data_IF_112174973425
#
_entry.id   IF_112174973425
#
_cell.length_a   1.000
_cell.length_b   1.000
_cell.length_c   1.000
_cell.angle_alpha   90.00
_cell.angle_beta   90.00
_cell.angle_gamma   90.00
#
_symmetry.space_group_name_H-M   'P 1'
#
loop_
_entity.id
_entity.type
_entity.pdbx_description
1 polymer ?
#
# COMPACT_ATOMS: atom_id res chain seq x y z
N UNK A 1 0.77 18.55 -4.10
CA UNK A 1 0.97 17.56 -4.17
C UNK A 1 -0.41 16.70 -4.48
N UNK A 2 -0.52 16.19 -5.64
CA UNK A 2 -1.99 15.15 -5.86
C UNK A 2 -2.37 14.78 -4.69
N UNK A 3 -3.65 14.29 -4.51
CA UNK A 3 -4.35 13.09 -3.27
C UNK A 3 -3.58 11.56 -3.65
N UNK A 4 -3.37 10.54 -3.04
CA UNK A 4 -2.88 9.78 -3.57
C UNK A 4 -3.92 9.16 -4.63
N UNK A 5 -5.14 9.10 -4.04
CA UNK A 5 -6.19 8.84 -4.64
C UNK A 5 -6.20 9.40 -6.44
N UNK A 6 -5.67 10.47 -6.68
CA UNK A 6 -5.72 11.34 -7.66
C UNK A 6 -4.62 10.77 -8.98
N UNK A 7 -3.29 10.52 -8.21
CA UNK A 7 -2.21 9.89 -8.10
C UNK A 7 -2.53 8.86 -9.43
N UNK A 8 -3.36 7.71 -8.63
CA UNK A 8 -3.87 6.62 -9.17
C UNK A 8 -4.53 6.79 -10.58
N UNK A 9 -5.61 7.52 -10.04
CA UNK A 9 -6.68 7.58 -11.04
C UNK A 9 -5.81 7.93 -12.43
N UNK A 10 -4.68 9.15 -12.61
CA UNK A 10 -4.11 9.76 -13.44
C UNK A 10 -3.44 8.72 -14.13
N UNK A 11 -3.04 7.38 -13.66
CA UNK A 11 -2.05 6.24 -13.53
C UNK A 11 -2.93 5.62 -14.59
N UNK A 12 -4.42 5.46 -14.80
CA UNK A 12 -5.41 4.59 -15.04
C UNK A 12 -5.94 3.53 -14.45
N UNK A 13 -5.55 3.54 -13.14
CA UNK A 13 -5.65 2.53 -11.91
C UNK A 13 -7.14 2.56 -11.02
N UNK A 14 -7.57 1.94 -10.98
CA UNK A 14 -8.97 1.51 -9.85
C UNK A 14 -8.52 1.65 -8.40
N UNK A 15 -9.37 2.32 -7.63
CA UNK A 15 -8.93 1.51 -5.77
C UNK A 15 -10.36 1.01 -5.73
N UNK A 16 -10.08 -0.67 -5.01
CA UNK A 16 -11.44 -1.02 -4.73
C UNK A 16 -11.71 -1.29 -3.23
N UNK A 17 -12.30 -1.02 -2.72
CA UNK A 17 -12.44 -0.72 -1.44
C UNK A 17 -13.15 -2.56 -0.92
N UNK A 18 -12.38 -3.53 -0.17
CA UNK A 18 -12.68 -5.15 -0.39
C UNK A 18 -13.11 -5.48 1.50
N UNK A 19 -14.30 -5.78 1.74
CA UNK A 19 -14.17 -7.04 2.74
C UNK A 19 -12.72 -7.12 3.50
N UNK A 20 -13.01 -6.75 4.54
CA UNK A 20 -11.20 -7.23 5.56
C UNK A 20 -11.02 -8.57 5.55
N UNK A 21 -12.30 -9.10 5.84
CA UNK A 21 -12.22 -11.08 5.41
C UNK A 21 -11.71 -11.80 4.14
N UNK A 22 -11.92 -10.83 2.53
CA UNK A 22 -11.20 -11.67 1.18
C UNK A 22 -9.55 -10.74 1.33
N UNK A 23 -9.18 -9.83 2.03
CA UNK A 23 -8.08 -9.46 2.50
C UNK A 23 -7.09 -9.57 3.47
N UNK A 24 -7.60 -10.14 4.57
CA UNK A 24 -7.41 -10.31 5.81
C UNK A 24 -6.07 -10.26 6.51
N UNK A 25 -5.26 -10.77 5.52
CA UNK A 25 -3.43 -11.07 5.55
C UNK A 25 -3.06 -9.80 4.92
N UNK A 26 -3.62 -8.60 4.68
CA UNK A 26 -3.36 -7.52 4.42
C UNK A 26 -3.82 -6.16 4.50
N UNK A 27 -3.48 -5.23 4.26
CA UNK A 27 -4.36 -3.82 4.41
C UNK A 27 -4.43 -3.02 3.40
N UNK A 28 -3.93 -3.34 2.15
CA UNK A 28 -4.02 -2.93 1.23
C UNK A 28 -2.77 -4.25 0.06
N UNK A 29 -3.33 -4.39 -1.11
CA UNK A 29 -2.71 -5.18 -2.18
C UNK A 29 -2.59 -4.41 -3.23
N UNK A 30 -2.00 -4.71 -4.19
CA UNK A 30 -2.08 -4.11 -6.07
C UNK A 30 -1.30 -4.70 -6.90
N UNK A 31 -2.21 -4.84 -8.23
CA UNK A 31 -2.13 -5.38 -9.19
C UNK A 31 -2.00 -3.95 -10.45
N UNK A 32 -0.84 -3.69 -10.70
CA UNK A 32 -0.84 -2.17 -11.56
C UNK A 32 0.01 -2.76 -13.05
N UNK A 33 0.19 -1.67 -14.31
CA UNK A 33 0.96 -2.24 -15.24
C UNK A 33 1.61 -0.82 -15.05
N UNK A 34 2.80 -0.51 -15.03
CA UNK A 34 3.89 0.72 -15.13
C UNK A 34 4.39 0.49 -16.10
N UNK A 35 4.65 1.36 -17.04
CA UNK A 35 5.21 1.49 -18.80
C UNK A 35 5.22 0.20 -19.54
N UNK A 36 4.35 -0.52 -19.15
CA UNK A 36 4.56 -1.96 -20.14
C UNK A 36 4.66 -2.93 -18.96
N UNK A 37 5.41 -2.84 -17.68
CA UNK A 37 5.70 -4.00 -17.08
C UNK A 37 4.62 -4.33 -15.73
N UNK A 38 4.34 -5.53 -15.46
CA UNK A 38 3.19 -5.51 -14.51
C UNK A 38 3.68 -5.47 -13.08
N UNK A 39 3.30 -4.84 -12.18
CA UNK A 39 4.22 -5.07 -11.01
C UNK A 39 2.96 -5.31 -9.98
N UNK A 40 3.47 -6.44 -9.33
CA UNK A 40 2.25 -7.09 -8.55
C UNK A 40 3.27 -7.66 -7.02
N UNK A 41 2.83 -7.83 -5.81
CA UNK A 41 3.15 -9.05 -4.80
C UNK A 41 2.73 -10.03 -5.15
N UNK A 42 3.57 -11.45 -4.97
CA UNK A 42 2.38 -12.53 -5.04
C UNK A 42 1.68 -13.01 -4.82
N UNK A 43 1.07 -12.07 -3.46
CA UNK A 43 -0.43 -12.39 -2.36
C UNK A 43 -1.63 -12.12 -4.25
N UNK A 44 -0.84 -10.89 -4.92
CA UNK A 44 -2.25 -10.57 -5.87
C UNK A 44 -2.50 -11.62 -6.71
N UNK A 45 -1.63 -12.78 -6.99
CA UNK A 45 -2.33 -13.98 -7.40
C UNK A 45 -3.45 -14.96 -6.43
N UNK A 46 -2.91 -14.77 -5.50
CA UNK A 46 -3.55 -15.83 -4.07
C UNK A 46 -5.23 -15.15 -4.71
N UNK A 47 -5.14 -13.43 -4.00
CA UNK A 47 -6.38 -12.36 -4.35
C UNK A 47 -6.93 -12.46 -5.62
N UNK A 48 -6.18 -13.28 -6.39
CA UNK A 48 -7.20 -13.07 -8.02
C UNK A 48 -6.99 -11.40 -8.34
N UNK A 49 -6.52 -10.58 -8.02
CA UNK A 49 -6.77 -9.08 -8.15
C UNK A 49 -6.57 -8.97 -9.79
N UNK A 50 -7.35 -8.16 -10.20
CA UNK A 50 -7.42 -8.09 -11.77
C UNK A 50 -6.20 -6.62 -12.14
N UNK A 51 -5.95 -6.51 -13.46
CA UNK A 51 -4.89 -5.89 -13.94
C UNK A 51 -5.33 -4.42 -13.64
N UNK A 52 -4.37 -3.40 -13.25
CA UNK A 52 -4.94 -1.82 -12.89
C UNK A 52 -5.81 -1.78 -11.91
N UNK A 53 -5.61 -2.37 -11.36
CA UNK A 53 -6.29 -2.13 -9.39
C UNK A 53 -6.04 -2.48 -8.19
N UNK A 54 -5.86 -1.33 -7.19
CA UNK A 54 -5.68 -1.62 -6.29
C UNK A 54 -6.78 -1.95 -5.06
N UNK A 55 -6.10 -2.66 -4.52
CA UNK A 55 -7.74 -3.19 -3.63
C UNK A 55 -7.07 -2.36 -2.05
N UNK A 56 -7.92 -2.24 -1.47
CA UNK A 56 -7.72 -1.95 0.17
C UNK A 56 -9.10 -2.30 1.03
N UNK A 57 -8.61 -3.02 2.12
CA UNK A 57 -9.43 -3.43 3.17
C UNK A 57 -10.36 -2.20 2.96
N UNK A 58 -11.52 -2.26 3.58
CA UNK A 58 -12.76 -1.41 4.37
C UNK A 58 -12.62 -0.90 5.53
N UNK A 59 -11.77 -1.94 6.63
CA UNK A 59 -11.41 -1.51 7.80
C UNK A 59 -10.56 -0.10 8.13
N UNK A 60 -9.61 0.34 7.06
CA UNK A 60 -8.96 0.97 6.99
C UNK A 60 -9.47 2.46 5.47
N UNK A 61 -10.52 2.37 5.44
CA UNK A 61 -10.91 3.50 4.41
C UNK A 61 -11.20 4.61 5.12
N UNK A 62 -10.92 4.94 6.36
CA UNK A 62 -10.94 6.05 6.93
C UNK A 62 -9.39 6.80 6.93
N UNK A 63 -8.57 5.63 6.39
CA UNK A 63 -7.19 6.32 6.27
C UNK A 63 -6.81 6.36 5.28
N UNK A 64 -7.53 6.07 3.80
CA UNK A 64 -6.84 5.93 2.85
C UNK A 64 -6.02 6.56 1.93
N UNK A 65 -6.09 7.78 2.69
CA UNK A 65 -5.24 8.21 1.84
C UNK A 65 -3.34 8.43 2.20
N UNK A 66 -3.31 7.80 3.50
CA UNK A 66 -2.56 7.00 3.86
C UNK A 66 -1.63 5.58 3.41
N UNK A 67 -2.55 4.48 3.64
CA UNK A 67 -2.66 3.48 2.79
C UNK A 67 -2.13 3.63 1.23
N UNK A 68 -2.89 4.14 0.53
CA UNK A 68 -2.59 4.41 -0.98
C UNK A 68 -1.10 5.30 -1.32
N UNK A 69 -0.72 6.16 -0.54
CA UNK A 69 0.69 6.66 -0.81
C UNK A 69 1.63 5.71 -0.59
N UNK A 70 1.57 4.90 0.51
CA UNK A 70 2.28 3.48 1.22
C UNK A 70 2.26 2.96 -0.38
N UNK A 71 0.97 2.21 -0.94
CA UNK A 71 1.16 1.53 -2.18
C UNK A 71 1.98 2.27 -2.91
N UNK A 72 1.41 3.43 -3.71
CA UNK A 72 2.09 4.46 -4.83
C UNK A 72 3.62 3.95 -4.51
N UNK A 73 3.78 4.65 -3.18
CA UNK A 73 5.45 4.56 -3.26
C UNK A 73 6.20 3.28 -3.45
N UNK A 74 5.39 2.44 -2.69
CA UNK A 74 6.30 1.06 -3.49
C UNK A 74 6.18 0.47 -4.17
N UNK A 75 5.08 0.70 -5.07
CA UNK A 75 4.98 0.98 -6.61
C UNK A 75 6.55 1.44 -7.45
N UNK A 76 6.18 2.69 -7.10
CA UNK A 76 7.09 3.77 -8.28
C UNK A 76 8.47 2.91 -7.78
N UNK A 77 8.81 2.70 -6.47
CA UNK A 77 10.22 1.73 -6.07
C UNK A 77 10.47 0.73 -6.76
N UNK A 78 9.51 -0.07 -6.81
CA UNK A 78 9.55 -1.16 -7.45
C UNK A 78 9.80 -0.95 -8.96
N UNK A 79 8.86 -0.01 -9.57
CA UNK A 79 9.22 0.47 -10.81
C UNK A 79 10.58 0.96 -11.41
N UNK A 80 11.32 1.67 -10.15
CA UNK A 80 12.97 2.08 -10.54
C UNK A 80 14.00 0.48 -10.18
N UNK A 81 12.84 -0.45 -10.06
CA UNK A 81 13.89 -1.90 -10.16
C UNK A 81 14.33 -2.14 -8.90
N UNK A 82 13.96 -1.68 -7.44
CA UNK A 82 13.98 -1.93 -6.09
C UNK A 82 13.38 -3.27 -6.25
N UNK A 83 13.80 -4.21 -5.12
CA UNK A 83 13.23 -5.74 -4.45
C UNK A 83 12.27 -5.07 -4.15
N UNK A 84 10.96 -6.00 -3.71
CA UNK A 84 10.17 -5.88 -2.82
C UNK A 84 9.99 -5.31 -1.47
N UNK A 85 11.19 -6.09 -0.79
CA UNK A 85 12.16 -5.62 -0.16
C UNK A 85 12.14 -4.37 0.70
N UNK A 86 13.32 -4.13 0.08
CA UNK A 86 14.02 -2.37 -0.43
C UNK A 86 12.86 -1.47 -0.58
N UNK A 87 11.85 -1.58 -1.64
CA UNK A 87 10.62 -0.70 -1.74
C UNK A 87 9.65 -0.30 -0.54
N UNK A 88 9.67 -1.45 0.20
CA UNK A 88 8.84 -1.50 1.33
C UNK A 88 9.52 -0.73 2.20
N UNK A 89 10.97 -0.72 2.16
CA UNK A 89 11.42 0.74 3.23
C UNK A 89 11.61 1.68 2.77
N UNK A 90 12.01 1.64 1.37
CA UNK A 90 11.65 3.14 0.98
C UNK A 90 10.25 3.77 1.43
N UNK A 91 9.30 3.50 0.58
CA UNK A 91 7.98 3.41 1.07
C UNK A 91 7.65 4.03 2.75
N UNK A 92 8.06 3.34 3.52
CA UNK A 92 8.00 3.56 4.93
C UNK A 92 8.73 4.93 5.28
N UNK A 93 9.98 5.09 4.68
CA UNK A 93 11.16 6.38 4.79
C UNK A 93 10.42 7.46 3.81
N UNK A 94 9.65 7.39 3.02
CA UNK A 94 8.92 8.66 2.63
C UNK A 94 7.63 8.98 3.32
N UNK A 95 6.91 8.41 3.89
CA UNK A 95 5.87 8.30 4.59
C UNK A 95 6.22 9.27 5.95
N UNK A 96 7.22 8.46 6.86
CA UNK A 96 8.16 9.13 8.20
C UNK A 96 8.13 10.40 7.86
N UNK A 97 9.07 10.50 6.34
CA UNK A 97 9.40 12.02 5.79
C UNK A 97 8.32 13.17 5.66
N UNK A 98 7.10 12.48 5.33
CA UNK A 98 6.36 13.55 5.34
C UNK A 98 4.71 13.19 6.81
N UNK A 99 4.64 12.62 7.22
CA UNK A 99 3.36 12.23 8.49
C UNK A 99 4.18 11.96 9.65
N UNK A 100 5.24 12.23 10.22
CA UNK A 100 5.58 11.92 11.48
C UNK A 100 5.13 12.74 12.32
N UNK A 101 4.38 14.42 11.92
CA UNK A 101 4.33 14.89 12.84
C UNK A 101 2.30 15.17 12.47
N UNK A 102 1.89 13.70 11.60
CA UNK A 102 0.49 13.96 11.24
C UNK A 102 -0.38 13.21 12.26
N UNK A 103 -0.99 13.78 13.14
CA UNK A 103 -1.66 13.25 14.49
C UNK A 103 -2.93 11.80 14.19
N UNK A 104 -3.74 11.73 12.66
CA UNK A 104 -4.08 10.51 11.99
C UNK A 104 -3.17 9.74 11.38
N UNK A 105 -1.78 9.83 10.91
CA UNK A 105 -1.41 9.24 10.53
C UNK A 105 -0.67 8.03 11.74
N UNK A 106 -0.05 8.95 13.37
CA UNK A 106 -0.05 8.45 13.97
C UNK A 106 -0.43 7.53 14.37
N UNK A 107 -2.27 7.91 14.91
CA UNK A 107 -3.42 6.79 15.10
C UNK A 107 -3.49 5.58 14.25
N UNK A 108 -3.15 5.83 13.12
CA UNK A 108 -3.43 4.86 11.87
C UNK A 108 -2.14 3.61 12.16
N UNK A 109 -1.06 3.81 12.38
CA UNK A 109 0.40 3.23 12.91
C UNK A 109 -0.03 2.45 14.08
N UNK A 110 -0.41 3.50 15.03
CA UNK A 110 -0.86 2.04 16.56
C UNK A 110 -1.75 1.55 16.23
N UNK A 111 -2.82 1.83 15.53
CA UNK A 111 -4.01 0.84 14.84
C UNK A 111 -3.40 -0.51 14.48
N UNK A 112 -2.68 -0.03 13.65
CA UNK A 112 -1.69 -1.04 12.54
C UNK A 112 -0.83 -1.71 13.03
N UNK A 113 -0.26 -1.43 14.25
CA UNK A 113 1.05 -2.37 14.91
C UNK A 113 0.63 -3.10 16.38
N UNK A 114 -0.40 -2.28 16.68
CA UNK A 114 -1.73 -3.18 17.63
C UNK A 114 -2.15 -4.64 16.70
N UNK A 115 -1.80 -4.94 15.58
CA UNK A 115 -2.27 -5.90 14.68
C UNK A 115 -1.36 -6.63 14.03
N UNK A 116 -0.28 -5.86 14.04
CA UNK A 116 1.13 -6.70 13.68
C UNK A 116 2.16 -7.24 14.28
N UNK A 117 1.58 -6.99 15.97
CA UNK A 117 1.97 -7.24 17.26
C UNK A 117 2.05 -8.88 17.17
N UNK A 118 1.80 -9.60 16.43
CA UNK A 118 1.46 -11.25 16.39
C UNK A 118 2.22 -11.75 14.87
N UNK A 119 3.24 -10.74 14.15
CA UNK A 119 4.31 -10.94 13.00
C UNK A 119 5.28 -10.35 12.92
N UNK A 120 6.57 -11.10 13.91
CA UNK A 120 7.65 -10.71 13.85
C UNK A 120 8.57 -9.93 12.52
N UNK A 121 8.65 -8.35 13.11
CA UNK A 121 9.46 -7.59 12.13
C UNK A 121 10.96 -8.68 12.03
N UNK A 122 11.18 -8.66 10.93
CA UNK A 122 12.63 -9.10 10.95
C UNK A 122 13.98 -7.53 11.31
N UNK A 123 13.71 -7.61 12.38
CA UNK A 123 15.14 -6.81 13.18
C UNK A 123 16.12 -7.86 12.78
N UNK A 124 16.71 -6.85 12.23
CA UNK A 124 17.87 -6.68 11.92
C UNK A 124 18.60 -5.63 11.06
#
# INVERSE_FOLDING_TARGET
MASPREAIRERGWTIEHVPHEVISKYNACYRVEVDGELIYPPAADDLGIPENEVWISEKWSKYDRFVLYHELREIAHRAEGHDKTTAHELAERDELSLWRNNPRWRVMNAEWDEGRAHLPFPHE
#
